data_IF_538396375900
#
_entry.id   IF_538396375900
#
_cell.length_a   1.000
_cell.length_b   1.000
_cell.length_c   1.000
_cell.angle_alpha   90.00
_cell.angle_beta   90.00
_cell.angle_gamma   90.00
#
_symmetry.space_group_name_H-M   'P 1'
#
loop_
_entity.id
_entity.type
_entity.pdbx_description
1 polymer ?
#
# COMPACT_ATOMS: atom_id res chain seq x y z
N UNK A 1 31.50 -12.35 19.28
CA UNK A 1 31.22 -11.46 20.33
C UNK A 1 30.41 -12.29 20.97
N UNK A 2 30.96 -12.76 22.27
CA UNK A 2 30.11 -13.11 23.13
C UNK A 2 28.81 -12.58 23.67
N UNK A 3 27.81 -12.52 23.58
CA UNK A 3 26.60 -12.15 24.18
C UNK A 3 25.65 -10.50 23.47
N UNK A 4 26.18 -10.45 21.82
CA UNK A 4 25.23 -9.45 21.13
C UNK A 4 24.46 -10.01 20.33
N UNK A 5 23.02 -9.77 20.39
CA UNK A 5 21.67 -10.22 19.40
C UNK A 5 21.41 -9.45 18.96
N UNK A 6 21.68 -9.69 17.34
CA UNK A 6 21.28 -8.76 16.03
C UNK A 6 19.52 -9.21 15.92
N UNK A 7 18.91 -8.11 16.00
CA UNK A 7 17.67 -8.40 15.43
C UNK A 7 17.37 -7.38 13.88
N UNK A 8 16.85 -7.34 13.01
CA UNK A 8 16.17 -6.96 12.34
C UNK A 8 15.22 -6.53 11.81
N UNK A 9 14.26 -5.52 12.23
CA UNK A 9 12.81 -4.98 11.22
C UNK A 9 12.99 -4.58 10.07
N UNK A 10 12.01 -5.23 9.34
CA UNK A 10 12.31 -5.07 7.74
C UNK A 10 10.74 -4.74 7.45
N UNK A 11 9.83 -3.56 6.99
CA UNK A 11 9.00 -3.49 6.71
C UNK A 11 9.01 -3.25 5.05
N UNK A 12 7.43 -3.55 4.27
CA UNK A 12 7.81 -3.51 3.15
C UNK A 12 7.29 -1.95 2.49
N UNK A 13 7.90 -1.52 1.82
CA UNK A 13 7.44 -0.10 1.17
C UNK A 13 5.86 0.48 0.93
N UNK A 14 5.45 0.84 1.65
CA UNK A 14 4.07 1.50 1.75
C UNK A 14 4.19 2.72 0.81
N UNK A 15 3.70 3.02 -0.33
CA UNK A 15 3.63 4.94 -0.81
C UNK A 15 2.64 5.51 0.15
N UNK A 16 3.13 7.33 0.49
CA UNK A 16 2.24 7.56 1.18
C UNK A 16 2.06 9.01 0.28
N UNK A 17 0.99 9.39 0.48
CA UNK A 17 0.97 10.99 0.31
C UNK A 17 1.50 12.24 0.65
N UNK A 18 1.84 13.09 -0.72
CA UNK A 18 2.97 14.01 -0.92
C UNK A 18 4.03 13.74 -0.34
N UNK A 19 4.46 12.39 -0.32
CA UNK A 19 6.28 11.81 -0.75
C UNK A 19 6.32 11.75 -1.83
N UNK A 20 7.33 11.93 -2.41
CA UNK A 20 8.54 11.65 -3.89
C UNK A 20 7.80 10.16 -4.50
N UNK A 21 7.22 9.36 -3.62
CA UNK A 21 7.27 8.03 -4.26
C UNK A 21 5.35 7.97 -4.15
N UNK A 22 5.00 9.05 -4.18
CA UNK A 22 3.01 8.94 -3.56
C UNK A 22 2.76 8.19 -5.10
N UNK A 23 3.33 8.17 -6.30
CA UNK A 23 2.78 7.39 -7.35
C UNK A 23 2.96 6.12 -7.71
N UNK A 24 3.83 5.62 -6.75
CA UNK A 24 4.40 3.94 -6.85
C UNK A 24 3.48 3.13 -5.96
N UNK A 25 3.68 1.77 -6.68
CA UNK A 25 2.50 1.03 -6.21
C UNK A 25 3.58 0.26 -5.55
N UNK A 26 2.80 -0.81 -4.34
CA UNK A 26 3.55 -1.85 -3.06
C UNK A 26 3.63 -3.18 -4.43
N UNK A 27 4.99 -3.47 -4.33
CA UNK A 27 5.55 -4.34 -5.13
C UNK A 27 4.96 -5.79 -4.91
N UNK A 28 4.67 -6.84 -5.87
CA UNK A 28 4.49 -7.80 -4.88
C UNK A 28 5.35 -8.95 -4.92
N UNK A 29 6.79 -8.40 -5.04
CA UNK A 29 7.72 -9.37 -5.41
C UNK A 29 8.54 -9.23 -4.19
N UNK A 30 8.01 -8.57 -2.57
CA UNK A 30 8.36 -7.83 -1.51
C UNK A 30 8.20 -8.98 -0.97
N UNK A 31 6.91 -9.80 -1.19
CA UNK A 31 6.74 -10.88 -0.42
C UNK A 31 7.76 -12.02 -0.47
N UNK A 32 8.34 -12.28 -1.30
CA UNK A 32 9.41 -13.27 -2.06
C UNK A 32 10.70 -12.72 -1.29
N UNK A 33 10.90 -11.18 -1.30
CA UNK A 33 12.04 -11.07 -0.87
C UNK A 33 12.11 -11.15 0.58
N UNK A 34 11.44 -10.28 1.42
CA UNK A 34 11.20 -11.06 3.08
C UNK A 34 11.41 -12.21 3.31
N UNK A 35 10.80 -13.37 2.26
CA UNK A 35 10.97 -14.89 2.51
C UNK A 35 12.53 -15.37 2.40
N UNK A 36 13.22 -14.68 1.37
CA UNK A 36 14.25 -14.77 1.04
C UNK A 36 15.68 -14.12 2.16
N UNK A 37 15.24 -12.96 2.75
CA UNK A 37 15.94 -12.69 3.67
C UNK A 37 15.90 -13.49 5.21
N UNK A 38 14.17 -13.80 5.27
CA UNK A 38 14.46 -14.70 6.59
C UNK A 38 15.24 -16.25 6.44
N UNK A 39 15.05 -16.58 5.67
CA UNK A 39 16.32 -18.09 5.10
C UNK A 39 17.58 -17.59 4.85
N UNK A 40 17.95 -16.56 4.62
CA UNK A 40 19.21 -16.10 4.63
C UNK A 40 20.10 -15.60 6.15
N UNK A 41 19.06 -14.71 6.89
CA UNK A 41 19.64 -14.15 8.32
C UNK A 41 19.38 -15.44 9.12
N UNK A 42 18.80 -16.24 9.06
CA UNK A 42 18.17 -17.49 10.19
C UNK A 42 19.77 -18.30 10.51
N UNK A 43 20.54 -18.65 9.55
CA UNK A 43 22.21 -19.45 9.73
C UNK A 43 23.19 -18.35 10.24
N UNK A 44 22.57 -17.33 10.04
CA UNK A 44 23.53 -16.09 11.07
C UNK A 44 23.28 -15.77 12.36
N UNK A 45 22.60 -16.03 12.75
CA UNK A 45 22.21 -16.06 14.34
C UNK A 45 21.33 -14.82 14.35
N UNK A 46 20.44 -14.02 13.18
CA UNK A 46 20.24 -12.94 13.28
C UNK A 46 19.00 -13.29 13.56
N UNK A 47 18.06 -12.47 14.30
CA UNK A 47 16.37 -12.34 14.57
C UNK A 47 15.59 -11.61 13.73
N UNK A 48 15.00 -11.68 12.96
CA UNK A 48 14.33 -11.46 11.40
C UNK A 48 12.61 -11.05 11.87
N UNK A 49 12.69 -9.96 12.09
CA UNK A 49 10.74 -9.71 12.29
C UNK A 49 10.62 -8.47 11.39
N UNK A 50 9.81 -9.26 10.28
CA UNK A 50 9.15 -8.77 9.08
C UNK A 50 7.92 -8.19 9.44
N UNK A 51 7.41 -6.72 9.21
CA UNK A 51 5.84 -6.39 9.05
C UNK A 51 5.36 -8.06 8.04
N UNK A 52 4.01 -7.98 8.51
CA UNK A 52 3.24 -8.31 7.24
C UNK A 52 2.99 -8.36 5.99
N UNK A 53 3.66 -8.39 5.48
CA UNK A 53 3.68 -8.07 3.62
C UNK A 53 1.57 -8.10 3.22
N UNK A 54 0.52 -8.79 3.86
CA UNK A 54 -0.73 -8.56 3.96
C UNK A 54 -1.25 -7.40 4.38
N UNK A 55 -0.31 -7.12 5.67
CA UNK A 55 -1.05 -5.73 5.83
C UNK A 55 -0.23 -4.38 5.39
N UNK A 56 0.84 -4.21 4.95
CA UNK A 56 1.27 -3.60 4.17
C UNK A 56 0.40 -3.41 2.56
N UNK A 57 -0.04 -4.65 2.27
CA UNK A 57 -1.16 -4.16 1.11
C UNK A 57 -2.42 -3.82 1.25
N UNK A 58 -2.71 -3.85 2.34
CA UNK A 58 -4.41 -3.16 3.31
C UNK A 58 -3.60 -1.79 3.38
N UNK A 59 -2.69 -1.41 3.66
CA UNK A 59 -2.61 -0.40 4.24
C UNK A 59 -2.58 0.43 3.20
N UNK A 60 -1.71 0.07 1.69
CA UNK A 60 -1.36 0.82 0.73
C UNK A 60 -3.12 0.91 -0.24
N UNK A 61 -3.84 -0.03 -0.01
CA UNK A 61 -5.22 0.10 -0.30
C UNK A 61 -6.07 1.59 0.61
N UNK A 62 -5.33 1.43 1.85
CA UNK A 62 -6.27 2.28 2.59
C UNK A 62 -5.45 3.58 2.30
N UNK A 63 -4.08 4.22 2.09
CA UNK A 63 -3.62 5.04 2.35
C UNK A 63 -3.26 5.96 0.27
N UNK A 64 -3.85 4.95 -0.70
CA UNK A 64 -3.83 5.17 -2.16
C UNK A 64 -5.31 5.19 -2.66
N UNK A 65 -6.27 5.03 -1.39
CA UNK A 65 -7.87 5.04 -2.26
C UNK A 65 -8.75 6.43 -1.50
N UNK A 66 -10.07 6.65 -2.66
CA UNK A 66 -10.60 7.53 -1.74
C UNK A 66 -11.88 7.10 -1.22
N UNK A 67 -12.57 8.12 -1.20
CA UNK A 67 -14.04 7.84 -0.74
C UNK A 67 -14.93 6.56 -1.20
N UNK A 68 -14.46 6.12 -2.65
CA UNK A 68 -15.03 5.09 -3.18
C UNK A 68 -14.60 3.72 -2.66
N UNK A 69 -13.86 3.59 -1.54
CA UNK A 69 -13.43 2.85 -0.11
C UNK A 69 -14.39 2.79 0.64
N UNK A 70 -15.05 3.55 1.22
CA UNK A 70 -15.74 3.39 2.32
C UNK A 70 -16.96 2.55 2.25
N UNK A 71 -17.81 1.63 1.12
CA UNK A 71 -18.39 0.34 1.10
C UNK A 71 -17.84 -0.09 1.73
N UNK A 72 -16.50 -0.57 0.93
CA UNK A 72 -15.59 -1.73 1.61
C UNK A 72 -15.15 -1.50 3.08
N UNK A 73 -14.49 -0.61 3.27
CA UNK A 73 -14.49 -0.25 4.83
C UNK A 73 -15.43 -0.91 5.87
N UNK A 74 -16.92 -0.37 5.42
CA UNK A 74 -17.77 -1.29 6.16
C UNK A 74 -18.72 -2.54 5.97
N UNK A 75 -18.08 -3.43 4.83
CA UNK A 75 -18.44 -4.54 4.78
C UNK A 75 -17.68 -5.36 5.25
N UNK A 76 -15.99 -5.26 4.95
CA UNK A 76 -14.95 -5.57 6.08
C UNK A 76 -15.32 -5.85 7.69
N UNK A 77 -15.74 -4.53 8.12
CA UNK A 77 -15.83 -4.54 9.63
C UNK A 77 -16.06 -5.77 10.14
N UNK A 78 -17.13 -6.73 10.05
CA UNK A 78 -17.61 -7.83 10.46
C UNK A 78 -16.63 -9.28 9.97
N UNK A 79 -15.59 -9.01 8.95
CA UNK A 79 -15.18 -10.29 8.37
C UNK A 79 -13.70 -10.05 9.36
N UNK A 80 -12.98 -11.30 9.23
CA UNK A 80 -11.97 -11.57 9.42
C UNK A 80 -11.01 -10.47 9.09
N UNK A 81 -10.52 -9.91 9.77
CA UNK A 81 -9.33 -9.05 9.41
C UNK A 81 -8.08 -9.85 8.41
N UNK A 82 -8.27 -10.71 7.60
CA UNK A 82 -7.39 -11.38 6.35
C UNK A 82 -7.44 -10.51 4.82
N UNK A 83 -5.87 -10.11 4.62
CA UNK A 83 -6.02 -10.04 3.24
C UNK A 83 -7.15 -10.53 2.01
N UNK A 84 -7.34 -11.93 2.28
CA UNK A 84 -8.39 -12.70 1.66
C UNK A 84 -9.81 -12.14 1.36
N UNK A 85 -10.18 -11.47 3.16
CA UNK A 85 -11.42 -10.91 3.18
C UNK A 85 -11.49 -9.60 2.42
N UNK A 86 -10.83 -8.46 2.64
CA UNK A 86 -10.56 -7.62 2.01
C UNK A 86 -10.51 -7.72 0.49
N UNK A 87 -9.71 -8.71 0.05
CA UNK A 87 -9.46 -9.20 -1.42
C UNK A 87 -11.32 -8.78 -2.27
N UNK A 88 -11.60 -10.47 -1.15
CA UNK A 88 -13.20 -10.43 -1.84
C UNK A 88 -14.10 -9.65 -1.29
N UNK A 89 -14.36 -8.60 -0.32
CA UNK A 89 -15.29 -7.42 -0.31
C UNK A 89 -15.12 -6.34 -1.44
N UNK A 90 -13.48 -6.13 -1.45
CA UNK A 90 -13.28 -5.43 -2.68
C UNK A 90 -13.68 -5.87 -4.33
N UNK A 91 -13.53 -7.15 -4.16
CA UNK A 91 -14.04 -7.36 -5.65
C UNK A 91 -16.03 -7.42 -5.40
N UNK A 92 -16.34 -7.68 -4.25
CA UNK A 92 -17.84 -7.62 -4.45
C UNK A 92 -17.96 -5.69 -4.27
N UNK A 93 -17.50 -4.76 -4.03
CA UNK A 93 -17.66 -3.70 -4.53
C UNK A 93 -17.17 -3.34 -5.87
N UNK A 94 -16.56 -3.87 -6.57
CA UNK A 94 -16.31 -3.63 -8.18
C UNK A 94 -17.36 -4.47 -9.01
N UNK A 95 -18.25 -5.49 -8.58
CA UNK A 95 -19.11 -5.70 -9.24
C UNK A 95 -20.82 -5.17 -8.76
N UNK A 96 -20.73 -3.88 -7.53
CA UNK A 96 -21.49 -3.42 -7.47
C UNK A 96 -22.89 -3.98 -6.42
N UNK A 97 -22.03 -5.19 -6.24
CA UNK A 97 -22.65 -5.96 -4.94
C UNK A 97 -22.83 -5.92 -3.62
N UNK A 98 -22.10 -4.53 -2.94
CA UNK A 98 -22.21 -3.92 -1.54
C UNK A 98 -23.32 -3.04 -1.86
N UNK A 99 -23.60 -3.01 -0.30
CA UNK A 99 -24.88 -1.94 0.01
C UNK A 99 -24.62 -0.71 -0.20
N UNK A 100 -25.32 0.23 -0.61
CA UNK A 100 -25.03 2.03 -1.19
C UNK A 100 -24.66 2.62 0.46
N UNK A 101 -23.68 3.23 0.53
CA UNK A 101 -23.76 4.07 1.57
C UNK A 101 -24.82 4.93 1.21
N UNK A 102 -25.14 5.89 2.75
CA UNK A 102 -25.77 7.39 2.08
C UNK A 102 -25.28 8.07 1.45
N UNK A 103 -25.76 8.69 1.11
CA UNK A 103 -25.25 10.04 0.70
C UNK A 103 -25.41 9.85 -1.56
N UNK A 104 -24.79 10.61 -2.54
CA UNK A 104 -24.88 10.87 -3.47
C UNK A 104 -24.53 9.11 -4.00
N UNK A 105 -24.84 8.92 -5.06
CA UNK A 105 -24.21 7.31 -5.65
C UNK A 105 -22.62 7.77 -6.25
N UNK A 106 -22.15 6.73 -5.42
CA UNK A 106 -20.67 6.86 -5.97
C UNK A 106 -20.31 6.14 -7.49
N UNK A 107 -18.90 6.55 -8.30
CA UNK A 107 -18.85 5.13 -9.08
C UNK A 107 -17.97 3.97 -8.39
N UNK A 108 -18.06 3.22 -8.86
CA UNK A 108 -16.75 1.92 -8.71
C UNK A 108 -15.77 2.23 -8.10
N UNK A 109 -15.31 1.64 -7.81
CA UNK A 109 -13.80 1.69 -7.64
C UNK A 109 -13.04 1.25 -8.18
N UNK A 110 -11.67 1.83 -8.43
CA UNK A 110 -10.60 1.28 -9.64
C UNK A 110 -10.55 -0.35 -9.60
N UNK A 111 -9.84 -0.80 -10.24
CA UNK A 111 -9.45 -2.06 -9.76
C UNK A 111 -8.14 -2.24 -8.86
N UNK A 112 -8.27 -2.89 -7.86
CA UNK A 112 -7.20 -3.74 -6.87
C UNK A 112 -6.14 -3.36 -7.46
N UNK A 113 -5.16 -3.55 -8.85
CA UNK A 113 -4.12 -3.88 -9.43
C UNK A 113 -3.54 -2.59 -9.33
N UNK A 114 -4.63 -1.47 -9.77
CA UNK A 114 -4.17 -0.08 -9.75
C UNK A 114 -4.24 0.99 -8.25
N UNK A 115 -5.24 0.33 -7.55
CA UNK A 115 -4.60 0.66 -6.30
C UNK A 115 -3.99 0.84 -5.53
N UNK A 116 -3.20 -0.57 -5.65
CA UNK A 116 -2.19 -0.87 -4.46
C UNK A 116 -0.97 -1.49 -5.39
N UNK A 117 -0.67 -2.05 -6.48
CA UNK A 117 0.13 -2.53 -6.85
C UNK A 117 0.89 -1.45 -8.03
N UNK A 118 -0.27 -0.78 -9.09
CA UNK A 118 0.29 0.03 -10.25
C UNK A 118 1.36 0.95 -9.98
N UNK A 119 2.33 1.56 -10.79
CA UNK A 119 2.71 2.76 -10.64
C UNK A 119 1.65 3.75 -11.52
N UNK A 120 1.52 4.96 -10.99
CA UNK A 120 0.74 5.98 -11.33
C UNK A 120 1.47 6.94 -12.38
N UNK A 121 1.01 7.38 -13.17
CA UNK A 121 1.39 8.55 -14.00
C UNK A 121 1.60 9.79 -13.30
N UNK A 122 2.71 10.50 -13.09
CA UNK A 122 2.37 11.82 -12.51
C UNK A 122 1.75 12.76 -13.02
N UNK A 123 1.26 12.70 -13.50
CA UNK A 123 0.13 13.74 -14.51
C UNK A 123 -1.64 13.53 -13.45
N UNK A 124 -1.29 12.01 -13.56
CA UNK A 124 -2.55 11.72 -12.69
C UNK A 124 -3.37 12.28 -11.70
N UNK A 125 -4.79 12.59 -11.76
CA UNK A 125 -5.47 13.66 -10.54
C UNK A 125 -5.31 12.53 -9.30
N UNK A 126 -4.56 12.60 -8.03
CA UNK A 126 -4.36 12.12 -6.99
C UNK A 126 -5.38 12.40 -5.90
N UNK A 127 -5.75 11.16 -5.12
CA UNK A 127 -7.27 11.49 -3.94
C UNK A 127 -6.84 12.60 -3.38
N UNK A 128 -5.64 12.71 -3.03
CA UNK A 128 -5.09 13.95 -2.17
C UNK A 128 -4.47 15.33 -2.42
N UNK A 129 -4.43 15.71 -4.24
CA UNK A 129 -4.40 16.36 -4.88
C UNK A 129 -5.37 17.92 -4.01
N UNK A 130 -6.29 18.14 -3.52
CA UNK A 130 -7.08 19.10 -3.26
C UNK A 130 -6.09 19.66 -1.76
N UNK A 131 -5.27 18.58 -0.91
CA UNK A 131 -4.65 19.15 0.17
C UNK A 131 -3.23 19.61 -0.57
N UNK A 132 -2.86 21.04 0.38
CA UNK A 132 -1.82 21.26 0.33
C UNK A 132 -0.82 20.74 1.52
N UNK A 133 0.50 20.61 0.90
CA UNK A 133 1.50 19.79 1.35
C UNK A 133 3.02 20.74 1.61
N UNK A 134 3.88 20.55 2.57
CA UNK A 134 4.99 21.17 2.59
C UNK A 134 5.85 21.79 1.29
N UNK A 135 5.72 20.80 0.55
CA UNK A 135 6.30 20.91 -0.85
C UNK A 135 5.38 20.69 -1.98
N UNK A 136 5.72 21.55 -3.35
CA UNK A 136 5.23 21.34 -3.77
C UNK A 136 5.27 20.49 -5.13
N UNK A 137 4.01 19.84 -6.08
CA UNK A 137 3.84 18.40 -6.59
C UNK A 137 5.16 18.66 -7.28
N UNK A 138 5.32 20.04 -7.88
CA UNK A 138 7.01 19.81 -8.88
C UNK A 138 8.02 19.26 -8.41
N UNK A 139 8.24 19.60 -6.98
CA UNK A 139 9.55 19.41 -6.03
C UNK A 139 9.27 17.97 -5.74
N UNK A 140 7.80 17.28 -5.58
CA UNK A 140 8.05 15.74 -5.41
C UNK A 140 8.02 15.28 -6.41
N UNK A 141 8.37 15.78 -7.53
CA UNK A 141 8.39 14.98 -8.76
C UNK A 141 9.70 14.97 -9.04
N UNK A 142 10.64 16.63 -8.97
CA UNK A 142 11.93 16.27 -9.11
C UNK A 142 12.59 15.11 -7.88
N UNK A 143 12.45 15.11 -7.02
CA UNK A 143 12.69 13.71 -5.97
C UNK A 143 12.65 12.72 -6.46
N UNK A 144 11.75 12.01 -6.70
CA UNK A 144 10.94 10.80 -7.32
C UNK A 144 10.94 10.83 -8.53
N UNK A 145 11.97 11.84 -9.51
CA UNK A 145 12.83 11.42 -10.85
C UNK A 145 14.30 11.31 -10.39
N UNK A 146 14.57 11.99 -9.56
CA UNK A 146 16.21 12.03 -8.93
C UNK A 146 16.61 10.67 -8.61
N UNK A 147 15.72 10.17 -8.00
CA UNK A 147 15.50 8.88 -6.57
C UNK A 147 15.62 8.17 -7.52
N UNK A 148 14.79 7.88 -8.58
CA UNK A 148 15.26 6.75 -10.51
C UNK A 148 16.41 7.07 -10.86
N UNK A 149 16.68 7.66 -10.99
CA UNK A 149 17.84 8.26 -11.58
C UNK A 149 19.12 6.96 -11.34
N UNK A 150 19.21 6.82 -10.01
CA UNK A 150 20.11 6.73 -9.05
C UNK A 150 20.19 5.14 -9.30
N UNK A 151 19.02 4.39 -9.29
CA UNK A 151 18.56 3.20 -9.35
C UNK A 151 18.82 2.32 -10.75
#
# INVERSE_FOLDING_TARGET
>A
TKGLRFTLGVSTFVPKAQTPFQWQGVRPEAEKRLKRLAKQLKPKGIEFRPESYGWSVIQALLSRSDRRLAPVIAAVGDSRESMGGWKKTYRAALNGELEPMPGPAQPLPPSWADVVHDPWDTERILPWTHLRGPLSPQKLQEHHDQALAVG
#
